data_IF_662544916156
#
_entry.id   IF_662544916156
#
_cell.length_a   1.000
_cell.length_b   1.000
_cell.length_c   1.000
_cell.angle_alpha   90.00
_cell.angle_beta   90.00
_cell.angle_gamma   90.00
#
_symmetry.space_group_name_H-M   'P 1'
#
loop_
_entity.id
_entity.type
_entity.pdbx_description
1 polymer ?
#
# COMPACT_ATOMS: atom_id res chain seq x y z
N UNK A 1 -58.04 46.10 -9.30
CA UNK A 1 -57.80 47.43 -10.52
C UNK A 1 -57.48 48.57 -9.49
N UNK A 2 -56.68 49.76 -9.87
CA UNK A 2 -56.41 50.95 -9.36
C UNK A 2 -55.22 50.70 -8.72
N UNK A 3 -53.99 51.94 -8.98
CA UNK A 3 -53.19 52.53 -10.18
C UNK A 3 -51.97 53.22 -10.45
N UNK A 4 -51.32 53.00 -11.10
CA UNK A 4 -49.61 53.46 -11.36
C UNK A 4 -49.71 55.11 -10.85
N UNK A 5 -48.42 54.93 -10.66
CA UNK A 5 -47.57 56.48 -10.80
C UNK A 5 -47.84 57.86 -9.97
N UNK A 6 -46.78 58.76 -9.94
CA UNK A 6 -45.13 58.46 -9.93
C UNK A 6 -44.77 59.80 -9.03
N UNK A 7 -43.10 59.60 -9.34
CA UNK A 7 -42.67 61.11 -8.90
C UNK A 7 -41.26 60.78 -7.69
N UNK A 8 -40.09 60.98 -8.61
CA UNK A 8 -38.51 60.90 -7.97
C UNK A 8 -38.11 61.93 -7.40
N UNK A 9 -37.06 62.75 -6.64
CA UNK A 9 -35.87 63.54 -7.09
C UNK A 9 -35.13 63.01 -6.08
N UNK A 10 -34.26 63.14 -6.52
CA UNK A 10 -32.34 62.49 -6.28
C UNK A 10 -31.68 63.61 -5.09
N UNK A 11 -31.42 63.42 -4.35
CA UNK A 11 -30.24 64.20 -3.52
C UNK A 11 -29.34 63.40 -2.53
N UNK A 12 -27.96 63.70 -2.82
CA UNK A 12 -26.94 62.42 -2.50
C UNK A 12 -26.22 63.36 -1.72
N UNK A 13 -26.21 62.61 -0.26
CA UNK A 13 -25.08 63.36 0.74
C UNK A 13 -24.55 61.97 1.17
N UNK A 14 -23.37 61.99 1.01
CA UNK A 14 -22.27 61.28 1.45
C UNK A 14 -21.75 61.69 2.53
N UNK A 15 -21.88 60.85 3.43
CA UNK A 15 -21.14 61.46 5.01
C UNK A 15 -20.68 59.74 5.15
N UNK A 16 -19.88 59.62 5.63
CA UNK A 16 -18.48 58.35 6.13
C UNK A 16 -19.13 57.77 7.57
N UNK A 17 -19.54 56.30 7.48
CA UNK A 17 -19.93 55.38 8.95
C UNK A 17 -19.10 54.57 8.80
N UNK A 18 -18.10 54.85 9.85
CA UNK A 18 -17.26 53.18 9.97
C UNK A 18 -18.06 52.42 10.37
N UNK A 19 -17.92 51.19 9.71
CA UNK A 19 -17.51 49.44 10.09
C UNK A 19 -17.17 49.01 10.11
N UNK A 20 -16.00 48.73 11.01
CA UNK A 20 -15.65 47.85 11.06
C UNK A 20 -15.93 46.18 10.81
N UNK A 21 -15.83 45.77 9.88
CA UNK A 21 -15.91 44.34 9.52
C UNK A 21 -14.22 43.75 9.80
N UNK A 22 -14.13 42.57 10.90
CA UNK A 22 -13.13 42.03 10.56
C UNK A 22 -12.83 41.54 9.48
N UNK A 23 -11.92 41.28 8.43
CA UNK A 23 -11.54 40.26 7.85
C UNK A 23 -11.35 38.83 8.14
N UNK A 24 -11.95 38.06 7.61
CA UNK A 24 -12.13 37.05 8.20
C UNK A 24 -10.87 36.38 7.24
N UNK A 25 -9.86 36.22 7.72
CA UNK A 25 -8.85 35.61 7.67
C UNK A 25 -9.32 34.39 6.69
N UNK A 26 -9.11 34.45 5.31
CA UNK A 26 -9.15 33.06 4.83
C UNK A 26 -7.95 31.99 5.35
N UNK A 27 -8.95 31.01 6.51
CA UNK A 27 -7.99 29.76 6.87
C UNK A 27 -7.91 28.96 5.37
N UNK A 28 -6.91 29.57 4.60
CA UNK A 28 -5.78 28.33 4.34
C UNK A 28 -5.97 27.16 5.29
N UNK A 29 -6.62 26.35 5.16
CA UNK A 29 -6.55 25.18 5.45
C UNK A 29 -5.38 24.85 4.67
N UNK A 30 -4.20 24.96 5.30
CA UNK A 30 -2.83 24.25 5.68
C UNK A 30 -3.00 23.32 5.71
N UNK A 31 -3.67 21.95 4.87
CA UNK A 31 -3.78 20.75 5.44
C UNK A 31 -2.23 20.06 5.73
N UNK A 32 -2.41 19.64 6.58
CA UNK A 32 -1.28 19.64 7.53
C UNK A 32 -0.32 18.10 6.56
N UNK A 33 0.80 18.22 5.41
CA UNK A 33 0.91 17.55 4.55
C UNK A 33 1.82 16.35 5.42
N UNK A 34 0.98 15.41 6.30
CA UNK A 34 1.03 14.36 6.56
C UNK A 34 -0.20 13.43 6.56
N UNK A 35 0.15 12.44 5.56
CA UNK A 35 -0.82 11.53 5.83
C UNK A 35 -1.84 12.02 4.25
N UNK A 36 -1.50 11.82 3.14
CA UNK A 36 -2.16 11.11 2.04
C UNK A 36 -2.34 9.40 2.27
N UNK A 37 -3.78 9.76 1.52
CA UNK A 37 -3.79 8.23 1.56
C UNK A 37 -3.03 7.37 0.21
N UNK A 38 -2.53 6.06 0.06
CA UNK A 38 -2.22 5.80 -0.98
C UNK A 38 -3.40 4.56 -1.79
N UNK A 39 -4.16 5.15 -2.76
CA UNK A 39 -5.19 4.22 -3.50
C UNK A 39 -4.62 3.95 -4.64
N UNK A 40 -5.12 2.35 -4.84
CA UNK A 40 -5.36 2.05 -6.33
C UNK A 40 -6.28 1.71 -6.57
N UNK A 41 -6.41 1.61 -8.23
CA UNK A 41 -8.23 1.19 -8.45
C UNK A 41 -7.68 -0.02 -9.24
N UNK A 42 -8.54 -1.02 -9.59
CA UNK A 42 -8.61 -2.46 -10.14
C UNK A 42 -10.13 -2.20 -10.67
N UNK A 43 -10.01 -2.55 -12.08
CA UNK A 43 -11.35 -2.78 -12.87
C UNK A 43 -11.45 -4.47 -13.54
N UNK A 44 -12.48 -4.91 -12.46
CA UNK A 44 -12.78 -6.49 -12.77
C UNK A 44 -13.89 -6.52 -12.92
N UNK A 45 -14.67 -6.08 -14.14
CA UNK A 45 -16.11 -5.83 -14.55
C UNK A 45 -15.90 -6.49 -16.43
N UNK A 46 -16.02 -7.52 -16.80
CA UNK A 46 -15.57 -8.52 -18.02
C UNK A 46 -16.17 -7.37 -18.98
N UNK A 47 -15.71 -7.06 -20.03
CA UNK A 47 -16.78 -7.11 -21.39
C UNK A 47 -17.18 -5.09 -21.34
N UNK A 48 -16.68 -4.50 -20.65
CA UNK A 48 -16.83 -3.31 -20.22
C UNK A 48 -15.92 -2.09 -19.94
N UNK A 49 -15.20 -1.58 -21.38
CA UNK A 49 -13.98 -0.28 -20.99
C UNK A 49 -14.81 1.09 -20.27
N UNK A 50 -14.30 1.79 -19.21
CA UNK A 50 -14.80 2.68 -18.15
C UNK A 50 -13.74 3.83 -18.41
N UNK A 51 -14.96 4.94 -18.26
CA UNK A 51 -14.16 6.07 -17.46
C UNK A 51 -14.20 6.27 -16.50
N UNK A 52 -13.47 6.52 -15.11
CA UNK A 52 -13.88 6.78 -13.67
C UNK A 52 -13.24 8.20 -13.33
N UNK A 53 -14.83 8.73 -12.89
CA UNK A 53 -14.58 10.08 -12.52
C UNK A 53 -15.02 10.58 -10.62
N UNK A 54 -14.46 11.68 -10.44
CA UNK A 54 -14.53 11.56 -8.91
C UNK A 54 -15.71 13.45 -9.38
N UNK A 55 -16.53 13.30 -8.73
CA UNK A 55 -17.44 14.32 -9.26
C UNK A 55 -17.50 14.72 -10.84
N UNK A 56 -17.43 15.72 -11.05
CA UNK A 56 -17.19 16.26 -12.89
C UNK A 56 -16.07 16.10 -13.01
N UNK A 57 -14.66 15.14 -12.52
CA UNK A 57 -13.63 15.54 -12.96
C UNK A 57 -13.12 14.21 -13.14
N UNK A 58 -12.62 13.90 -14.51
CA UNK A 58 -12.22 12.48 -14.76
C UNK A 58 -10.80 12.52 -14.51
N UNK A 59 -10.56 10.84 -13.59
CA UNK A 59 -9.63 10.44 -13.18
C UNK A 59 -8.67 9.73 -13.87
N UNK A 60 -9.67 8.46 -14.27
CA UNK A 60 -9.08 7.46 -15.29
C UNK A 60 -10.03 7.25 -16.95
N UNK A 61 -9.08 7.60 -17.72
CA UNK A 61 -9.94 7.70 -19.27
C UNK A 61 -9.95 5.53 -19.52
N UNK A 62 -10.77 5.54 -20.62
CA UNK A 62 -10.33 4.12 -21.75
C UNK A 62 -10.03 3.19 -20.65
N UNK A 63 -10.51 3.19 -18.99
CA UNK A 63 -9.96 1.57 -18.41
C UNK A 63 -10.69 0.59 -18.33
N UNK A 64 -9.78 -0.36 -18.92
CA UNK A 64 -9.90 -1.54 -19.37
C UNK A 64 -9.87 -2.85 -18.64
N UNK A 65 -10.98 -4.22 -18.28
CA UNK A 65 -10.86 -4.96 -17.38
C UNK A 65 -10.10 -5.62 -17.26
N UNK A 66 -9.49 -6.43 -16.07
CA UNK A 66 -8.15 -6.93 -15.30
C UNK A 66 -6.99 -5.49 -15.39
N UNK A 67 -7.05 -4.52 -15.50
CA UNK A 67 -6.11 -3.48 -15.12
C UNK A 67 -6.21 -3.04 -13.75
N UNK A 68 -5.09 -2.20 -13.29
CA UNK A 68 -4.31 -2.41 -11.81
C UNK A 68 -3.82 -0.87 -12.14
N UNK A 69 -4.41 0.12 -11.52
CA UNK A 69 -3.55 1.30 -11.47
C UNK A 69 -2.19 1.05 -11.09
N UNK A 70 -1.24 2.04 -10.72
CA UNK A 70 -0.55 2.45 -10.19
C UNK A 70 -0.78 3.27 -8.85
N UNK A 71 -0.32 3.33 -7.19
CA UNK A 71 -0.40 3.89 -6.33
C UNK A 71 -0.49 4.98 -6.50
N UNK A 72 -2.08 5.88 -6.41
CA UNK A 72 -2.20 6.88 -6.11
C UNK A 72 -2.10 8.16 -5.03
N UNK A 73 -1.80 8.97 -4.83
CA UNK A 73 -1.71 10.02 -3.85
C UNK A 73 -3.18 10.73 -3.61
N UNK A 74 -3.79 10.63 -2.77
CA UNK A 74 -5.08 11.49 -2.68
C UNK A 74 -5.22 12.07 -1.17
N UNK A 75 -5.83 12.92 -0.52
CA UNK A 75 -5.85 13.83 0.06
C UNK A 75 -7.04 13.02 1.15
N UNK A 76 -7.48 13.12 2.53
CA UNK A 76 -8.28 12.47 3.21
C UNK A 76 -9.36 13.46 2.78
N UNK A 77 -10.39 12.74 2.61
CA UNK A 77 -11.99 12.83 2.45
C UNK A 77 -13.02 11.83 1.99
N UNK A 78 -14.58 12.62 1.71
CA UNK A 78 -15.47 11.56 0.93
C UNK A 78 -14.99 11.89 -0.85
N UNK A 79 -15.51 11.42 -1.43
CA UNK A 79 -15.20 11.28 -3.01
C UNK A 79 -16.49 10.39 -3.58
N UNK A 80 -17.00 11.05 -4.34
CA UNK A 80 -18.44 10.67 -5.26
C UNK A 80 -17.59 9.83 -6.09
N UNK A 81 -17.46 8.81 -6.29
CA UNK A 81 -16.92 8.10 -7.58
C UNK A 81 -18.07 7.42 -8.72
N UNK A 82 -17.71 8.06 -9.68
CA UNK A 82 -18.57 8.05 -10.83
C UNK A 82 -18.12 6.79 -11.84
N UNK A 83 -18.74 5.64 -11.94
CA UNK A 83 -18.03 4.89 -13.41
C UNK A 83 -19.01 4.84 -14.64
N UNK A 84 -18.60 5.46 -15.38
CA UNK A 84 -19.10 5.65 -16.95
C UNK A 84 -19.13 4.55 -18.31
N UNK A 85 -19.94 4.25 -18.45
CA UNK A 85 -19.28 3.35 -20.24
C UNK A 85 -18.71 4.29 -21.09
N UNK A 86 -17.22 3.70 -21.14
CA UNK A 86 -16.33 4.38 -22.10
C UNK A 86 -17.17 5.07 -23.12
N UNK A 87 -16.60 6.72 -23.69
CA UNK A 87 -16.72 7.20 -24.51
C UNK A 87 -18.75 8.47 -24.27
N UNK A 88 -19.14 7.98 -22.59
CA UNK A 88 -20.45 8.59 -22.23
C UNK A 88 -19.45 9.61 -20.75
N UNK A 89 -19.94 10.80 -20.86
CA UNK A 89 -19.58 11.88 -19.77
C UNK A 89 -20.36 12.11 -18.72
N UNK A 90 -20.19 12.69 -17.85
CA UNK A 90 -21.10 12.87 -16.28
C UNK A 90 -22.15 13.67 -16.55
N UNK A 91 -22.92 13.61 -17.86
CA UNK A 91 -23.93 14.19 -17.82
C UNK A 91 -24.91 12.68 -18.39
N UNK A 92 -24.47 11.45 -18.77
CA UNK A 92 -25.03 10.45 -18.86
C UNK A 92 -25.28 9.56 -17.68
N UNK A 93 -25.89 8.26 -17.50
CA UNK A 93 -26.17 7.49 -16.55
C UNK A 93 -24.88 6.21 -16.07
N UNK A 94 -24.32 6.73 -14.79
CA UNK A 94 -23.07 5.82 -14.27
C UNK A 94 -23.67 4.35 -14.45
N UNK A 95 -22.62 3.68 -14.80
CA UNK A 95 -22.47 2.29 -14.68
C UNK A 95 -23.01 2.02 -13.19
N UNK A 96 -21.91 2.78 -12.43
CA UNK A 96 -21.44 2.46 -11.23
C UNK A 96 -21.60 3.62 -10.73
N UNK A 97 -22.41 3.88 -9.50
CA UNK A 97 -21.71 5.00 -8.57
C UNK A 97 -22.06 4.77 -7.06
N UNK A 98 -20.85 5.43 -6.46
CA UNK A 98 -20.63 5.48 -4.85
C UNK A 98 -19.93 5.91 -4.72
N UNK A 99 -20.31 6.86 -3.19
CA UNK A 99 -19.39 7.78 -2.51
C UNK A 99 -18.58 6.67 -1.59
N UNK A 100 -17.46 7.13 -1.49
CA UNK A 100 -16.21 6.32 -1.17
C UNK A 100 -15.13 7.35 0.07
N UNK A 101 -15.23 6.66 1.37
CA UNK A 101 -14.44 7.70 2.47
C UNK A 101 -13.00 7.51 2.11
N UNK A 102 -12.61 7.72 2.25
CA UNK A 102 -10.78 7.66 2.17
C UNK A 102 -10.41 8.25 3.59
N UNK A 103 -9.92 7.42 4.18
CA UNK A 103 -9.08 7.71 6.04
C UNK A 103 -8.01 8.61 4.93
N UNK A 104 -6.63 9.24 6.68
CA UNK A 104 -5.87 9.42 6.27
C UNK A 104 -4.79 8.95 7.18
N UNK A 105 -3.87 8.88 5.62
CA UNK A 105 -2.79 7.43 5.89
C UNK A 105 -3.41 6.34 5.31
N UNK A 106 -4.43 5.71 4.63
CA UNK A 106 -5.03 4.94 4.57
C UNK A 106 -4.18 4.38 3.16
N UNK A 107 -4.42 2.71 3.34
CA UNK A 107 -4.22 2.34 2.21
C UNK A 107 -4.42 1.81 1.76
N UNK A 108 -5.67 1.78 0.26
CA UNK A 108 -6.67 1.26 0.00
C UNK A 108 -6.71 0.82 -1.69
N UNK A 109 -7.60 -0.37 -2.03
CA UNK A 109 -7.65 -0.61 -3.43
C UNK A 109 -9.38 -0.68 -3.89
N UNK A 110 -9.52 0.28 -4.55
CA UNK A 110 -10.60 0.39 -5.05
C UNK A 110 -10.97 -0.57 -6.39
N UNK A 111 -11.99 -1.05 -6.33
CA UNK A 111 -12.79 -2.72 -6.98
C UNK A 111 -13.68 -2.05 -7.59
N UNK A 112 -13.31 -1.88 -8.91
CA UNK A 112 -15.02 -1.99 -9.76
C UNK A 112 -15.20 -3.38 -10.51
N UNK A 113 -16.25 -4.27 -9.70
CA UNK A 113 -16.57 -5.70 -9.94
C UNK A 113 -17.73 -5.98 -10.12
N UNK A 114 -17.85 -7.29 -10.81
CA UNK A 114 -19.66 -7.87 -10.45
C UNK A 114 -19.62 -8.40 -9.13
N UNK A 115 -20.95 -8.14 -8.58
CA UNK A 115 -21.79 -8.71 -7.30
C UNK A 115 -22.29 -10.64 -7.63
N UNK A 116 -21.93 -11.01 -6.28
CA UNK A 116 -22.05 -12.23 -7.04
C UNK A 116 -23.64 -12.86 -7.76
N UNK A 117 -24.44 -11.93 -7.86
CA UNK A 117 -25.35 -11.45 -8.81
C UNK A 117 -25.15 -11.27 -10.23
N UNK A 118 -24.24 -10.97 -10.15
CA UNK A 118 -23.40 -10.27 -12.03
C UNK A 118 -23.93 -9.19 -12.25
N UNK A 119 -24.22 -8.10 -11.11
CA UNK A 119 -24.21 -6.76 -11.69
C UNK A 119 -22.96 -5.97 -11.02
N UNK A 120 -22.34 -4.77 -11.82
CA UNK A 120 -21.21 -3.79 -11.41
C UNK A 120 -21.49 -3.42 -10.05
N UNK A 121 -20.42 -3.24 -9.31
CA UNK A 121 -20.36 -2.37 -8.04
C UNK A 121 -19.05 -2.13 -7.79
N UNK A 122 -18.66 -1.25 -6.58
CA UNK A 122 -17.57 -0.33 -6.15
C UNK A 122 -17.20 -1.18 -5.22
N UNK A 123 -16.48 -1.57 -4.43
CA UNK A 123 -15.20 -1.67 -3.06
C UNK A 123 -14.82 -1.20 -3.19
N UNK A 124 -14.48 -0.78 -1.87
CA UNK A 124 -13.31 -0.28 -1.08
C UNK A 124 -12.41 -1.53 -0.12
N UNK A 125 -11.31 -1.96 -0.32
CA UNK A 125 -10.27 -2.15 0.49
C UNK A 125 -9.41 -1.56 1.18
N UNK A 126 -9.33 -1.74 2.44
CA UNK A 126 -8.00 -1.30 3.15
C UNK A 126 -7.23 -2.47 3.25
N UNK A 127 -5.46 -1.86 2.20
CA UNK A 127 -4.70 -3.20 2.25
C UNK A 127 -4.27 -3.40 4.06
N UNK A 128 -3.67 -4.47 4.39
CA UNK A 128 -2.81 -4.31 5.84
C UNK A 128 -1.70 -4.21 5.22
N UNK A 129 -0.51 -2.98 5.95
CA UNK A 129 0.33 -2.96 5.59
C UNK A 129 1.14 -2.65 6.90
N UNK A 130 0.45 -3.53 8.34
CA UNK A 130 1.02 -3.36 9.29
C UNK A 130 2.67 -4.28 8.86
N UNK A 131 3.77 -4.15 9.63
CA UNK A 131 4.54 -5.54 9.56
C UNK A 131 4.83 -6.57 9.97
N UNK A 132 5.42 -7.55 9.01
CA UNK A 132 5.43 -8.82 8.57
C UNK A 132 6.66 -9.23 8.98
N UNK A 133 6.50 -10.39 10.02
CA UNK A 133 7.72 -11.33 11.04
C UNK A 133 8.68 -11.35 9.71
N UNK A 134 10.16 -11.61 9.73
CA UNK A 134 11.02 -11.77 8.85
C UNK A 134 10.92 -13.48 8.77
N UNK A 135 11.45 -13.85 7.92
CA UNK A 135 11.11 -14.93 6.52
C UNK A 135 9.79 -14.76 6.28
N UNK A 136 8.74 -14.43 6.40
CA UNK A 136 7.18 -14.53 6.40
C UNK A 136 6.70 -13.34 4.82
N UNK A 137 6.04 -13.84 4.36
CA UNK A 137 4.91 -12.70 3.22
C UNK A 137 3.61 -12.60 3.86
N UNK A 138 3.32 -12.02 3.77
CA UNK A 138 1.65 -11.62 3.50
C UNK A 138 0.89 -12.26 2.76
N UNK A 139 -0.25 -13.01 2.28
CA UNK A 139 -1.03 -13.32 1.43
C UNK A 139 -2.88 -12.98 1.88
N UNK A 140 -2.76 -12.17 0.73
CA UNK A 140 -4.50 -11.64 0.77
C UNK A 140 -5.39 -11.74 -0.34
N UNK A 141 -6.55 -12.78 -0.09
CA UNK A 141 -7.51 -12.95 -1.75
C UNK A 141 -8.86 -12.27 -1.30
N UNK A 142 -9.02 -11.31 -2.21
CA UNK A 142 -10.32 -10.85 -2.36
C UNK A 142 -11.06 -11.66 -3.62
N UNK A 143 -12.22 -12.07 -3.07
CA UNK A 143 -12.92 -12.67 -4.22
C UNK A 143 -14.42 -11.77 -4.80
N UNK A 144 -13.72 -10.97 -5.65
CA UNK A 144 -14.55 -10.03 -6.22
C UNK A 144 -14.95 -10.49 -7.61
N UNK A 145 -15.34 -12.16 -7.69
CA UNK A 145 -16.25 -12.72 -9.05
C UNK A 145 -17.55 -12.76 -8.69
N UNK A 146 -18.66 -12.71 -10.17
CA UNK A 146 -19.80 -13.21 -10.03
C UNK A 146 -19.90 -15.17 -9.55
N UNK A 147 -19.25 -15.48 -8.71
CA UNK A 147 -19.77 -16.45 -8.55
C UNK A 147 -19.75 -17.42 -7.00
N UNK A 148 -20.23 -18.31 -6.63
CA UNK A 148 -20.49 -19.14 -5.43
C UNK A 148 -19.44 -19.02 -4.70
N UNK A 149 -19.41 -19.06 -3.31
CA UNK A 149 -18.35 -19.28 -2.35
C UNK A 149 -17.35 -20.44 -3.03
N UNK A 150 -16.01 -19.53 -2.24
CA UNK A 150 -15.05 -20.38 -2.93
C UNK A 150 -14.05 -20.81 -1.77
N UNK A 151 -13.31 -22.27 -1.76
CA UNK A 151 -12.26 -22.54 -0.81
C UNK A 151 -10.80 -22.06 -1.98
N UNK A 152 -9.81 -21.26 -1.14
CA UNK A 152 -8.45 -20.77 -1.87
C UNK A 152 -7.88 -22.13 -1.45
N UNK A 153 -6.58 -22.31 -1.99
CA UNK A 153 -5.66 -23.89 -2.24
C UNK A 153 -4.46 -23.60 -2.42
N UNK A 154 -3.37 -24.20 -1.15
CA UNK A 154 -2.06 -23.49 -1.76
C UNK A 154 -1.25 -25.07 -1.51
N UNK A 155 -0.76 -25.84 -2.70
CA UNK A 155 -0.19 -26.85 -2.45
C UNK A 155 -1.19 -28.29 -2.91
N UNK A 156 -2.17 -27.17 -3.18
CA UNK A 156 -3.68 -28.54 -3.22
C UNK A 156 -4.32 -28.59 -2.05
N UNK A 157 -3.66 -27.87 -0.43
CA UNK A 157 -4.45 -28.13 0.57
C UNK A 157 -5.11 -26.70 0.89
N UNK A 158 -6.57 -26.73 1.20
CA UNK A 158 -7.34 -25.67 1.59
C UNK A 158 -6.46 -24.77 2.75
N UNK A 159 -6.40 -23.51 2.28
CA UNK A 159 -5.11 -22.25 3.50
C UNK A 159 -6.91 -21.48 3.80
N UNK A 160 -7.41 -20.88 2.84
CA UNK A 160 -9.18 -20.44 3.15
C UNK A 160 -10.67 -21.15 2.82
N UNK A 161 -11.53 -21.00 3.65
CA UNK A 161 -12.46 -21.59 2.95
C UNK A 161 -13.87 -21.04 3.00
N UNK A 162 -14.83 -21.33 2.37
CA UNK A 162 -16.31 -20.22 2.62
C UNK A 162 -15.76 -18.72 2.14
N UNK A 163 -14.92 -18.16 1.15
CA UNK A 163 -14.31 -16.88 1.08
C UNK A 163 -16.06 -16.89 0.04
N UNK A 164 -16.85 -15.80 0.10
CA UNK A 164 -17.91 -14.99 -0.70
C UNK A 164 -17.65 -13.89 -0.99
N UNK A 165 -18.05 -13.68 -2.37
CA UNK A 165 -18.27 -12.15 -3.18
C UNK A 165 -19.13 -11.12 -2.01
N UNK A 166 -18.23 -9.81 -1.69
CA UNK A 166 -17.41 -9.20 -1.78
C UNK A 166 -15.84 -9.64 -0.73
N UNK A 167 -15.94 -10.52 -0.45
CA UNK A 167 -14.93 -10.54 1.13
C UNK A 167 -13.78 -10.89 0.95
N UNK A 168 -12.86 -10.71 1.90
CA UNK A 168 -11.14 -10.71 1.47
C UNK A 168 -10.99 -11.74 2.72
N UNK A 169 -9.80 -12.96 2.58
CA UNK A 169 -9.04 -13.27 3.94
C UNK A 169 -7.64 -13.16 3.64
N UNK A 170 -6.85 -13.31 4.31
CA UNK A 170 -5.71 -12.83 4.53
C UNK A 170 -4.86 -13.69 5.84
N UNK A 171 -3.21 -14.14 5.75
CA UNK A 171 -2.82 -14.80 6.49
C UNK A 171 -1.50 -14.95 5.98
N UNK A 172 -0.49 -14.71 7.07
CA UNK A 172 1.12 -14.92 6.90
C UNK A 172 1.48 -16.52 6.70
N UNK A 173 2.47 -16.33 5.75
CA UNK A 173 2.94 -17.88 5.28
C UNK A 173 4.46 -17.80 4.96
N UNK A 174 5.06 -18.41 5.05
CA UNK A 174 6.81 -18.91 4.84
C UNK A 174 7.10 -18.14 3.01
N UNK A 175 8.21 -16.87 2.82
CA UNK A 175 8.23 -16.65 1.88
C UNK A 175 8.72 -17.87 0.54
N UNK A 176 8.38 -17.05 -0.62
CA UNK A 176 8.63 -18.29 -1.79
C UNK A 176 7.61 -18.60 -2.65
N UNK A 177 7.51 -19.10 -3.58
CA UNK A 177 6.55 -19.35 -4.85
C UNK A 177 5.76 -20.75 -4.26
N UNK A 178 4.49 -19.88 -4.03
CA UNK A 178 3.52 -21.15 -3.78
C UNK A 178 2.33 -21.59 -5.41
N UNK A 179 2.33 -22.87 -5.63
CA UNK A 179 1.38 -22.89 -6.47
C UNK A 179 0.03 -23.15 -5.75
N UNK A 180 -1.21 -22.25 -6.38
CA UNK A 180 -2.27 -21.32 -5.66
C UNK A 180 -3.57 -21.96 -6.62
N UNK A 181 -4.55 -22.41 -6.36
CA UNK A 181 -5.71 -22.61 -7.27
C UNK A 181 -7.20 -22.39 -6.05
N UNK A 182 -8.20 -22.09 -6.92
CA UNK A 182 -9.64 -21.48 -6.24
C UNK A 182 -10.23 -22.52 -6.88
N UNK A 183 -10.85 -23.30 -5.78
CA UNK A 183 -12.02 -24.33 -6.30
C UNK A 183 -13.94 -23.90 -5.46
N UNK A 184 -14.84 -24.20 -5.96
CA UNK A 184 -15.92 -23.91 -5.70
C UNK A 184 -16.16 -24.49 -4.11
N UNK A 185 -16.15 -24.23 -2.89
CA UNK A 185 -16.29 -24.52 -1.55
C UNK A 185 -17.34 -25.94 -1.05
N UNK A 186 -16.20 -26.43 -1.06
CA UNK A 186 -16.82 -27.71 -0.44
C UNK A 186 -16.56 -28.73 -1.33
N UNK A 187 -15.83 -28.80 -2.74
CA UNK A 187 -15.53 -29.35 -3.64
C UNK A 187 -14.63 -29.66 -4.27
N UNK A 188 -14.33 -30.18 -5.10
CA UNK A 188 -13.09 -30.55 -5.63
C UNK A 188 -12.81 -29.95 -7.16
N UNK A 189 -14.28 -29.11 -7.71
CA UNK A 189 -14.47 -28.37 -8.78
C UNK A 189 -13.37 -26.99 -8.85
N UNK A 190 -12.57 -27.25 -9.88
CA UNK A 190 -11.81 -26.06 -10.12
C UNK A 190 -12.10 -24.78 -10.92
N UNK A 191 -12.04 -23.73 -9.73
CA UNK A 191 -12.34 -22.42 -10.74
C UNK A 191 -12.10 -21.52 -11.50
N UNK A 192 -10.51 -21.05 -10.88
CA UNK A 192 -9.19 -20.69 -11.37
C UNK A 192 -8.58 -21.50 -10.52
N UNK A 193 -7.26 -21.54 -11.77
CA UNK A 193 -5.91 -21.96 -11.55
C UNK A 193 -5.56 -22.94 -11.99
N UNK A 194 -4.22 -24.06 -11.80
CA UNK A 194 -3.31 -23.50 -10.93
C UNK A 194 -2.81 -22.24 -11.63
N UNK A 195 -2.07 -21.34 -10.69
CA UNK A 195 -1.38 -20.05 -10.73
C UNK A 195 -0.09 -20.10 -9.67
N UNK A 196 0.88 -19.49 -10.05
CA UNK A 196 2.13 -19.73 -9.31
C UNK A 196 2.56 -18.23 -9.00
N UNK A 197 2.19 -18.43 -7.52
CA UNK A 197 2.42 -16.96 -6.63
C UNK A 197 3.93 -16.69 -6.29
N UNK A 198 4.47 -16.14 -6.59
CA UNK A 198 5.57 -14.97 -5.57
C UNK A 198 5.30 -14.19 -4.60
N UNK A 199 5.68 -14.79 -2.94
CA UNK A 199 5.33 -14.72 -2.18
C UNK A 199 6.91 -14.31 -1.46
N UNK A 200 7.06 -12.95 -1.51
CA UNK A 200 8.11 -12.33 -0.98
C UNK A 200 8.79 -11.91 0.30
N UNK A 201 9.47 -12.12 1.04
CA UNK A 201 9.29 -11.40 2.03
C UNK A 201 8.99 -10.18 2.68
N UNK A 202 7.93 -9.93 3.62
CA UNK A 202 8.07 -8.61 3.78
C UNK A 202 7.00 -7.94 2.99
N UNK A 203 6.03 -8.68 1.95
CA UNK A 203 5.35 -7.82 1.30
C UNK A 203 4.07 -8.21 1.66
N UNK A 204 3.14 -7.95 1.17
CA UNK A 204 1.34 -8.03 1.21
C UNK A 204 1.34 -8.24 -0.20
N UNK A 205 0.80 -9.74 -0.86
CA UNK A 205 0.50 -10.13 -2.48
C UNK A 205 -1.30 -10.14 -1.91
N UNK A 206 -1.78 -9.49 -3.09
CA UNK A 206 -3.32 -9.41 -3.03
C UNK A 206 -3.17 -9.75 -4.19
N UNK A 207 -4.32 -10.92 -4.08
CA UNK A 207 -4.77 -11.79 -5.53
C UNK A 207 -6.34 -11.37 -5.22
N UNK A 208 -6.96 -11.18 -6.60
CA UNK A 208 -8.20 -10.57 -6.70
C UNK A 208 -9.02 -11.76 -8.02
N UNK A 209 -9.92 -12.41 -7.06
CA UNK A 209 -10.49 -13.52 -8.36
C UNK A 209 -11.97 -12.43 -8.67
N UNK A 210 -11.67 -12.63 -9.95
CA UNK A 210 -12.73 -11.25 -10.23
C UNK A 210 -13.16 -11.98 -11.96
N UNK A 211 -14.24 -11.54 -12.42
CA UNK A 211 -15.47 -11.95 -13.19
C UNK A 211 -16.79 -12.68 -12.97
N UNK A 212 -16.29 -13.60 -14.16
CA UNK A 212 -18.36 -14.04 -14.22
C UNK A 212 -17.99 -15.73 -14.23
N UNK A 213 -18.41 -16.88 -13.57
CA UNK A 213 -18.24 -18.02 -13.47
C UNK A 213 -19.61 -18.40 -14.81
N UNK A 214 -20.41 -17.97 -14.46
CA UNK A 214 -21.77 -18.32 -15.15
C UNK A 214 -21.04 -17.94 -16.76
N UNK A 215 -20.39 -16.71 -16.68
CA UNK A 215 -20.16 -15.72 -18.60
C UNK A 215 -18.45 -16.93 -18.59
N UNK A 216 -17.89 -18.21 -17.78
CA UNK A 216 -16.63 -18.61 -17.87
C UNK A 216 -15.08 -17.50 -17.85
N UNK A 217 -15.80 -16.85 -17.87
CA UNK A 217 -14.35 -15.57 -17.76
C UNK A 217 -13.88 -14.79 -16.50
N UNK A 218 -13.95 -15.87 -15.35
CA UNK A 218 -13.05 -15.50 -14.13
C UNK A 218 -11.22 -15.57 -14.55
N UNK A 219 -11.05 -14.98 -13.91
CA UNK A 219 -9.55 -14.25 -14.28
C UNK A 219 -9.18 -13.67 -12.73
N UNK A 220 -7.51 -13.56 -12.56
CA UNK A 220 -7.19 -13.27 -11.59
C UNK A 220 -6.10 -12.13 -11.99
N UNK A 221 -6.03 -10.91 -10.57
CA UNK A 221 -4.82 -10.02 -11.02
C UNK A 221 -3.92 -10.18 -9.68
N UNK A 222 -3.32 -9.96 -9.32
CA UNK A 222 -2.42 -9.47 -8.10
C UNK A 222 -1.72 -8.13 -7.91
N UNK A 223 -1.47 -7.83 -7.29
CA UNK A 223 -0.92 -6.91 -6.62
C UNK A 223 0.10 -7.35 -5.31
N UNK A 224 1.18 -6.35 -5.48
CA UNK A 224 2.25 -6.47 -4.44
C UNK A 224 2.51 -5.45 -3.74
N UNK A 225 2.20 -4.95 -2.65
CA UNK A 225 2.55 -3.74 -1.60
C UNK A 225 3.53 -4.32 -1.33
N UNK A 226 4.70 -3.84 -0.50
CA UNK A 226 5.70 -3.94 -0.40
C UNK A 226 6.32 -2.72 1.08
N UNK A 227 7.61 -3.05 1.58
CA UNK A 227 7.72 -1.96 2.95
C UNK A 227 7.18 -2.74 4.41
N UNK A 228 6.91 -4.05 4.34
CA UNK A 228 5.95 -4.43 5.50
C UNK A 228 7.25 -4.79 6.32
N UNK A 229 9.07 -4.94 5.93
CA UNK A 229 9.95 -5.75 6.39
C UNK A 229 9.98 -5.24 7.99
N UNK A 230 9.86 -6.57 8.94
CA UNK A 230 10.24 -6.05 10.27
C UNK A 230 11.99 -6.12 10.51
N UNK A 231 12.42 -5.62 11.53
CA UNK A 231 13.84 -5.89 11.81
C UNK A 231 14.35 -7.45 12.33
N UNK A 232 15.40 -7.57 11.45
CA UNK A 232 15.95 -8.94 11.51
C UNK A 232 16.33 -9.07 13.66
N UNK A 233 15.62 -10.70 13.76
CA UNK A 233 15.66 -10.79 15.64
C UNK A 233 17.39 -11.11 16.04
N UNK A 234 17.97 -10.24 15.40
CA UNK A 234 19.25 -10.59 16.06
C UNK A 234 20.54 -11.48 15.32
N UNK A 235 21.53 -11.37 15.32
CA UNK A 235 22.71 -12.32 15.23
C UNK A 235 23.15 -12.63 16.43
N UNK A 236 23.08 -14.45 16.81
CA UNK A 236 23.97 -14.91 17.22
C UNK A 236 25.25 -14.84 17.64
N UNK A 237 25.80 -13.50 18.29
CA UNK A 237 26.94 -13.20 18.93
C UNK A 237 27.15 -14.23 19.37
N UNK A 238 28.59 -15.64 19.29
CA UNK A 238 28.33 -17.05 19.94
C UNK A 238 28.85 -16.45 21.04
N UNK A 239 27.97 -17.26 21.98
CA UNK A 239 28.31 -16.72 23.74
C UNK A 239 29.34 -18.22 24.03
N UNK A 240 29.59 -18.56 22.76
CA UNK A 240 30.93 -20.18 23.27
C UNK A 240 32.32 -19.59 23.73
N UNK A 241 32.40 -18.20 23.87
CA UNK A 241 33.12 -17.51 24.88
C UNK A 241 34.70 -17.93 23.94
N UNK A 242 34.62 -17.69 22.91
CA UNK A 242 36.68 -18.46 22.42
C UNK A 242 37.01 -17.15 21.84
N UNK A 243 36.82 -15.68 22.30
CA UNK A 243 37.94 -15.12 23.00
C UNK A 243 38.31 -14.68 23.89
N UNK A 244 37.52 -15.41 24.89
CA UNK A 244 38.33 -15.37 26.36
C UNK A 244 38.83 -16.50 26.26
N UNK A 245 39.27 -17.94 25.66
CA UNK A 245 39.66 -18.85 25.42
C UNK A 245 41.22 -18.47 25.19
N UNK A 246 41.55 -17.29 24.70
CA UNK A 246 43.04 -16.98 23.90
C UNK A 246 43.54 -16.25 25.26
N UNK A 247 43.39 -16.14 26.55
CA UNK A 247 44.08 -15.14 27.51
C UNK A 247 44.72 -16.31 28.38
N UNK A 248 44.01 -17.30 28.56
CA UNK A 248 44.42 -18.21 29.92
C UNK A 248 46.10 -18.77 29.35
N UNK A 249 46.94 -18.05 28.83
CA UNK A 249 48.67 -19.22 28.24
C UNK A 249 49.70 -18.13 28.07
N UNK A 250 49.91 -16.90 28.60
CA UNK A 250 51.27 -15.86 28.52
C UNK A 250 51.61 -16.21 29.80
N UNK A 251 52.57 -16.81 30.01
CA UNK A 251 53.32 -16.22 31.41
C UNK A 251 53.62 -15.00 31.17
N UNK A 252 53.18 -14.31 32.60
CA UNK A 252 53.46 -12.77 32.62
C UNK A 252 55.19 -12.85 33.02
N UNK A 253 55.90 -13.46 33.02
CA UNK A 253 57.63 -13.92 32.71
C UNK A 253 57.93 -14.06 31.61
N UNK A 254 56.89 -13.61 30.22
CA UNK A 254 57.87 -13.81 28.84
C UNK A 254 57.78 -11.73 28.84
N UNK A 255 57.63 -11.33 29.13
CA UNK A 255 57.31 -9.45 28.96
C UNK A 255 58.84 -8.72 29.77
N UNK A 256 60.12 -9.14 30.71
CA UNK A 256 61.19 -8.80 30.76
C UNK A 256 62.04 -8.82 30.71
N UNK A 257 62.23 -9.82 29.14
CA UNK A 257 63.53 -9.22 28.32
C UNK A 257 63.49 -8.86 27.17
N UNK A 258 61.89 -8.22 26.65
CA UNK A 258 62.45 -7.33 25.60
C UNK A 258 62.04 -5.86 26.16
N UNK A 259 62.82 -5.17 27.05
CA UNK A 259 62.59 -4.19 27.93
C UNK A 259 63.97 -3.35 28.22
N UNK A 260 65.09 -4.40 27.76
CA UNK A 260 66.23 -4.16 28.49
C UNK A 260 66.74 -3.86 27.33
N UNK A 261 66.70 -4.90 26.00
CA UNK A 261 67.42 -4.21 24.78
C UNK A 261 67.36 -3.04 23.83
N UNK A 262 66.22 -2.44 24.73
CA UNK A 262 65.97 -1.06 23.83
C UNK A 262 66.63 0.47 24.43
N UNK A 263 67.56 0.21 25.46
CA UNK A 263 67.61 1.29 26.14
C UNK A 263 69.43 1.51 26.00
N UNK A 264 70.30 0.18 25.24
CA UNK A 264 71.24 0.27 25.22
C UNK A 264 72.04 0.95 23.67
N UNK A 265 71.08 0.94 22.79
CA UNK A 265 70.79 1.51 21.76
C UNK A 265 70.76 2.65 21.29
N UNK A 266 70.47 3.90 22.28
CA UNK A 266 70.70 5.17 22.38
C UNK A 266 71.44 6.14 22.61
N UNK A 267 72.74 5.06 23.93
CA UNK A 267 73.66 5.78 24.27
C UNK A 267 74.82 5.70 23.77
N UNK A 268 75.07 5.22 22.71
CA UNK A 268 76.10 4.87 21.33
C UNK A 268 76.31 5.57 20.78
N UNK A 269 75.04 6.18 19.86
CA UNK A 269 75.14 7.45 18.67
C UNK A 269 75.32 8.46 18.77
N UNK A 270 75.48 9.02 19.93
CA UNK A 270 75.81 10.32 20.53
C UNK A 270 77.36 10.55 20.99
N UNK A 271 78.06 9.64 20.66
CA UNK A 271 79.42 9.54 21.12
C UNK A 271 80.41 9.98 19.73
N UNK A 272 80.20 9.66 18.77
CA UNK A 272 80.96 9.96 17.51
C UNK A 272 80.78 11.06 17.08
N UNK A 273 79.78 11.52 17.01
CA UNK A 273 79.56 13.12 16.67
C UNK A 273 80.92 14.57 17.02
N UNK A 274 81.24 14.17 17.68
CA UNK A 274 82.25 14.84 18.07
C UNK A 274 83.59 14.59 18.25
N UNK A 275 84.28 14.03 17.21
CA UNK A 275 85.63 13.26 16.83
C UNK A 275 85.56 13.52 15.30
N UNK A 276 85.42 14.16 14.24
CA UNK A 276 86.15 14.64 12.95
C UNK A 276 86.15 16.69 13.50
N UNK A 277 87.61 17.18 13.28
CA UNK A 277 88.30 17.55 12.20
C UNK A 277 87.36 18.01 11.51
#
# INVERSE_FOLDING_TARGET
MNTRAAGGTVAVAIAVALSASAGTAAADQQQAAGDQATVSVLHGVPGLTVDVYAGDKELIPDFTPGTLTEPMKLDAGSYDIKIFKDGEGPDGTPAIEKTVDVPAGANATLVAHLTADGKPALDAFVNDVSKIPAGKARLTVRHVAAAPAVDVRANEKPVFKGLENPKEAKGEVAAGTVSADVVLAGTDTVAIGPADLNLAEGTNTVVYAWGSADDKNLQLKTQTITGMHSAPGGVPAGETGAAAAHNEGLPLGALSLGAVSALSAAGLLLRLRHRTR
#
